data_IF_639171424345
#
_entry.id   IF_639171424345
#
_cell.length_a   1.000
_cell.length_b   1.000
_cell.length_c   1.000
_cell.angle_alpha   90.00
_cell.angle_beta   90.00
_cell.angle_gamma   90.00
#
_symmetry.space_group_name_H-M   'P 1'
#
loop_
_entity.id
_entity.type
_entity.pdbx_description
1 polymer ?
#
# COMPACT_ATOMS: atom_id res chain seq x y z
N UNK A 1 -0.80 -2.14 20.87
CA UNK A 1 -1.50 -1.63 19.65
C UNK A 1 -0.78 -0.51 19.42
N UNK A 2 0.12 -0.24 18.40
CA UNK A 2 0.21 1.05 17.88
C UNK A 2 -1.04 1.80 17.34
N UNK A 3 -2.07 1.24 16.81
CA UNK A 3 -2.65 1.60 16.14
C UNK A 3 -3.98 1.45 15.98
N UNK A 4 -4.69 2.53 16.51
CA UNK A 4 -6.12 2.68 16.16
C UNK A 4 -6.95 1.56 15.98
N UNK A 5 -8.17 1.09 15.98
CA UNK A 5 -9.05 0.37 15.17
C UNK A 5 -9.23 1.06 14.08
N UNK A 6 -9.61 2.17 13.60
CA UNK A 6 -10.25 2.98 12.28
C UNK A 6 -8.36 3.79 11.18
N UNK A 7 -7.31 3.30 12.09
CA UNK A 7 -5.82 3.96 11.74
C UNK A 7 -5.74 3.06 10.67
N UNK A 8 -6.15 1.00 10.21
CA UNK A 8 -5.22 0.33 9.47
C UNK A 8 -6.74 -0.09 8.80
N UNK A 9 -6.98 -0.46 7.59
CA UNK A 9 -7.87 -0.70 6.49
C UNK A 9 -7.55 -1.89 5.82
N UNK A 10 -8.25 -3.40 6.25
CA UNK A 10 -8.38 -4.28 5.07
C UNK A 10 -8.95 -4.31 3.70
N UNK A 11 -8.59 -4.53 2.39
CA UNK A 11 -8.98 -4.05 1.69
C UNK A 11 -9.14 -6.01 0.82
N UNK A 12 -9.39 -6.74 0.54
CA UNK A 12 -9.63 -7.89 0.20
C UNK A 12 -10.08 -7.74 -1.15
N UNK A 13 -9.83 -8.30 -2.38
CA UNK A 13 -10.49 -8.79 -3.38
C UNK A 13 -10.13 -10.28 -4.40
N UNK A 14 -10.51 -11.27 -4.81
CA UNK A 14 -10.34 -12.12 -5.54
C UNK A 14 -11.21 -12.11 -6.82
N UNK A 15 -10.22 -12.64 -7.69
CA UNK A 15 -10.49 -12.64 -9.28
C UNK A 15 -9.19 -13.44 -10.65
N UNK A 16 -10.06 -13.35 -11.70
CA UNK A 16 -9.05 -13.73 -12.47
C UNK A 16 -8.13 -13.00 -13.30
N UNK A 17 -6.63 -13.37 -12.65
CA UNK A 17 -5.72 -12.43 -13.63
C UNK A 17 -5.45 -12.68 -15.22
N UNK A 18 -4.36 -11.27 -15.32
CA UNK A 18 -4.23 -11.73 -16.64
C UNK A 18 -3.41 -12.35 -17.38
N UNK A 19 -2.88 -13.63 -16.47
CA UNK A 19 -2.33 -15.19 -16.52
C UNK A 19 -3.62 -16.14 -16.59
N UNK A 20 -4.63 -15.74 -16.44
CA UNK A 20 -5.89 -16.50 -16.35
C UNK A 20 -6.22 -17.35 -15.05
N UNK A 21 -5.16 -17.14 -14.16
CA UNK A 21 -5.55 -17.71 -13.34
C UNK A 21 -6.53 -16.88 -11.98
N UNK A 22 -6.99 -17.62 -11.21
CA UNK A 22 -7.21 -17.35 -10.06
C UNK A 22 -6.57 -16.37 -9.21
N UNK A 23 -6.28 -15.30 -8.81
CA UNK A 23 -5.43 -14.84 -7.66
C UNK A 23 -7.14 -14.15 -7.28
N UNK A 24 -5.93 -13.60 -5.77
CA UNK A 24 -6.62 -12.96 -4.63
C UNK A 24 -5.79 -11.76 -4.27
N UNK A 25 -5.85 -10.93 -4.06
CA UNK A 25 -5.48 -9.19 -3.29
C UNK A 25 -5.63 -9.39 -2.09
N UNK A 26 -4.48 -8.73 -1.03
CA UNK A 26 -4.72 -7.96 -0.12
C UNK A 26 -4.73 -7.07 -0.10
N UNK A 27 -4.83 -5.42 0.56
CA UNK A 27 -4.42 -4.53 0.51
C UNK A 27 -4.59 -3.81 2.35
N UNK A 28 -3.37 -3.62 2.67
CA UNK A 28 -3.42 -3.19 4.00
C UNK A 28 -3.13 -1.19 3.91
N UNK A 29 -4.09 -0.55 4.22
CA UNK A 29 -3.73 0.80 4.50
C UNK A 29 -3.34 1.41 5.38
N UNK A 30 -2.70 2.41 5.62
CA UNK A 30 -2.35 3.06 7.54
C UNK A 30 -2.91 4.57 7.24
N UNK A 31 -3.57 4.84 8.13
CA UNK A 31 -3.69 6.39 8.15
C UNK A 31 -2.75 7.02 8.51
N UNK A 32 -1.71 8.06 7.11
CA UNK A 32 -0.93 8.96 7.30
C UNK A 32 -0.28 9.16 8.98
N UNK A 33 -1.52 9.76 9.56
CA UNK A 33 -1.52 10.58 11.18
C UNK A 33 -1.07 9.06 12.06
N UNK A 34 -1.94 8.13 11.66
CA UNK A 34 -1.47 6.99 12.75
C UNK A 34 0.01 6.53 12.69
N UNK A 35 0.88 6.98 12.06
CA UNK A 35 1.99 7.22 11.51
C UNK A 35 2.76 7.77 12.57
N UNK A 36 2.61 8.78 12.78
CA UNK A 36 3.24 9.74 13.78
C UNK A 36 3.56 9.21 15.00
N UNK A 37 3.28 8.30 15.64
CA UNK A 37 3.11 7.64 16.53
C UNK A 37 4.58 6.52 16.43
N UNK A 38 4.71 6.36 15.52
CA UNK A 38 5.93 5.34 15.06
C UNK A 38 6.99 6.45 14.75
N UNK A 39 7.18 7.42 14.30
CA UNK A 39 8.01 8.24 13.58
C UNK A 39 8.17 8.07 12.57
N UNK A 40 7.37 7.72 12.07
CA UNK A 40 7.04 7.06 10.06
C UNK A 40 6.37 7.87 9.54
N UNK A 41 5.75 8.78 9.83
CA UNK A 41 5.06 9.89 9.24
C UNK A 41 6.16 10.87 8.13
N UNK A 42 5.89 11.26 6.65
CA UNK A 42 6.68 11.82 6.36
C UNK A 42 6.97 13.14 6.46
N UNK A 43 6.02 13.69 7.00
CA UNK A 43 6.68 15.41 7.62
C UNK A 43 7.70 14.88 9.28
N UNK A 44 7.79 13.68 9.62
CA UNK A 44 8.62 13.88 10.71
C UNK A 44 10.30 12.96 10.30
N UNK A 45 11.79 14.26 10.79
CA UNK A 45 13.31 13.34 9.96
C UNK A 45 13.34 12.34 10.75
N UNK A 46 12.79 11.00 11.41
CA UNK A 46 12.80 9.60 11.39
C UNK A 46 12.24 9.17 10.52
N UNK A 47 11.53 9.49 9.51
CA UNK A 47 10.75 8.66 8.71
C UNK A 47 11.75 8.48 6.95
N UNK A 48 12.55 9.51 7.49
CA UNK A 48 13.81 10.02 6.50
C UNK A 48 14.75 8.25 6.28
N UNK A 49 14.71 8.37 4.71
CA UNK A 49 15.73 6.82 4.67
C UNK A 49 17.01 7.68 4.39
N UNK A 50 18.05 7.52 5.09
CA UNK A 50 19.34 7.75 5.45
C UNK A 50 20.14 6.70 4.95
N UNK A 51 19.94 5.52 5.18
CA UNK A 51 20.95 4.38 4.51
C UNK A 51 20.53 4.63 2.88
N UNK A 52 21.83 2.99 2.75
CA UNK A 52 21.48 3.26 1.45
C UNK A 52 20.07 2.65 0.53
N UNK A 53 19.83 2.33 -0.55
CA UNK A 53 18.23 2.01 -1.13
C UNK A 53 18.59 0.56 -1.01
N UNK A 54 17.23 0.02 -0.16
CA UNK A 54 17.53 -1.65 -0.28
C UNK A 54 17.61 -1.99 -1.64
N UNK A 55 17.57 -3.62 -1.82
CA UNK A 55 18.16 -3.97 -3.22
C UNK A 55 16.77 -3.61 -3.80
N UNK A 56 17.44 -3.40 -5.68
CA UNK A 56 15.98 -3.20 -6.60
C UNK A 56 14.58 -3.81 -6.50
N UNK A 57 15.09 -5.20 -5.97
CA UNK A 57 14.17 -6.82 -5.82
C UNK A 57 13.20 -6.11 -5.14
N UNK A 58 13.60 -5.11 -3.61
CA UNK A 58 12.25 -5.17 -2.62
C UNK A 58 11.41 -4.15 -3.36
N UNK A 59 11.99 -3.73 -4.14
CA UNK A 59 10.60 -2.01 -5.04
C UNK A 59 9.69 -2.62 -5.89
N UNK A 60 10.30 -3.12 -6.73
CA UNK A 60 9.98 -4.54 -8.48
C UNK A 60 9.03 -4.67 -7.81
N UNK A 61 7.95 -5.20 -7.07
CA UNK A 61 6.63 -5.04 -6.41
C UNK A 61 6.27 -3.70 -6.62
N UNK A 62 6.33 -2.80 -5.54
CA UNK A 62 5.48 -1.81 -5.12
C UNK A 62 5.63 -1.13 -6.01
N UNK A 63 6.93 -1.16 -7.04
CA UNK A 63 6.66 -0.47 -8.25
C UNK A 63 5.81 -0.55 -9.57
N UNK A 64 5.30 -1.67 -9.68
CA UNK A 64 4.51 -2.40 -10.67
C UNK A 64 3.01 -2.20 -10.34
N UNK A 65 2.87 -2.73 -8.88
CA UNK A 65 1.49 -2.91 -8.39
C UNK A 65 0.83 -1.03 -8.39
N UNK A 66 1.85 -0.15 -8.33
CA UNK A 66 1.63 1.44 -8.38
C UNK A 66 1.47 1.88 -9.48
N UNK A 67 1.92 1.46 -10.36
CA UNK A 67 1.75 1.33 -11.81
C UNK A 67 0.13 1.02 -11.76
N UNK A 68 -0.23 -0.94 -12.30
CA UNK A 68 -1.02 -1.17 -12.06
C UNK A 68 -2.73 0.22 -11.39
N UNK A 69 -2.44 0.69 -10.01
CA UNK A 69 -3.19 0.67 -9.86
C UNK A 69 -3.99 2.14 -10.41
N UNK A 70 -2.81 3.10 -10.90
CA UNK A 70 -2.59 4.43 -11.96
C UNK A 70 -3.55 3.95 -12.88
N UNK A 71 -3.14 3.09 -13.19
CA UNK A 71 -4.14 2.20 -15.02
C UNK A 71 -5.46 1.66 -14.56
N UNK A 72 -5.90 1.36 -13.47
CA UNK A 72 -7.27 0.45 -12.94
C UNK A 72 -8.47 1.82 -13.09
N UNK A 73 -9.02 1.43 -14.03
CA UNK A 73 -10.42 2.09 -14.41
C UNK A 73 -11.05 2.67 -13.26
N UNK A 74 -11.14 4.04 -12.80
CA UNK A 74 -11.81 4.13 -11.42
C UNK A 74 -13.00 3.53 -11.25
N UNK A 75 -13.06 2.50 -9.91
CA UNK A 75 -14.30 1.96 -9.69
C UNK A 75 -15.23 3.12 -9.75
N UNK A 76 -15.89 3.04 -10.42
CA UNK A 76 -17.75 3.60 -10.73
C UNK A 76 -18.60 3.95 -9.24
N UNK A 77 -18.44 5.04 -8.59
CA UNK A 77 -19.14 5.06 -7.70
C UNK A 77 -20.47 4.83 -8.27
N UNK A 78 -21.39 3.99 -8.06
CA UNK A 78 -22.80 3.79 -8.13
C UNK A 78 -23.34 4.21 -6.69
N UNK A 79 -24.57 4.71 -7.29
CA UNK A 79 -24.92 5.77 -5.96
C UNK A 79 -25.96 4.81 -5.17
#
# INVERSE_FOLDING_TARGET
>A
MPFGEDSIQFQHACGIGADGRWHGWFCVQVRAAALRRLGLHPGQPTAEVDGPSPPRWWHAEAERTATSRRSAPGRADTP
#
